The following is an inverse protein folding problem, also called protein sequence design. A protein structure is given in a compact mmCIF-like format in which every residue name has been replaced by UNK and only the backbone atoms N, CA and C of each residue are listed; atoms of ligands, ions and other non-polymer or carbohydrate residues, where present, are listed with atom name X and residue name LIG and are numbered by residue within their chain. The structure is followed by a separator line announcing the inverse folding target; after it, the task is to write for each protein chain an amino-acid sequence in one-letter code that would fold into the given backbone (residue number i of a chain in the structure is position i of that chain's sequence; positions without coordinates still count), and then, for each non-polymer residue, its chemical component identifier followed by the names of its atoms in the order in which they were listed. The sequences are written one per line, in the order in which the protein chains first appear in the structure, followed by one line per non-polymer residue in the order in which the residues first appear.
data_IF_708553469426
#
_entry.id   IF_708553469426
#
_cell.length_a   1.000
_cell.length_b   1.000
_cell.length_c   1.000
_cell.angle_alpha   90.00
_cell.angle_beta   90.00
_cell.angle_gamma   90.00
#
_symmetry.space_group_name_H-M   'P 1'
#
loop_
_entity.id
_entity.type
_entity.pdbx_description
1 polymer ?
#
# COMPACT_ATOMS: atom_id res chain seq x y z
N UNK A 1 -2.95 -17.55 -22.64
CA UNK A 1 -3.46 -16.53 -22.58
C UNK A 1 -3.39 -15.85 -20.94
N UNK A 2 -3.29 -14.42 -20.72
CA UNK A 2 -2.66 -13.76 -19.51
C UNK A 2 -3.85 -14.65 -18.34
N UNK A 3 -3.65 -15.03 -17.51
CA UNK A 3 -4.52 -15.49 -16.71
C UNK A 3 -5.95 -14.07 -16.07
N UNK A 4 -6.67 -13.96 -16.08
CA UNK A 4 -7.57 -13.33 -15.74
C UNK A 4 -7.61 -12.98 -14.03
N UNK A 5 -8.29 -11.28 -13.71
CA UNK A 5 -7.92 -11.57 -12.62
C UNK A 5 -8.88 -12.28 -11.25
N UNK A 6 -10.12 -12.56 -11.95
CA UNK A 6 -10.72 -13.37 -11.36
C UNK A 6 -10.07 -15.12 -11.05
N UNK A 7 -9.26 -15.30 -12.02
CA UNK A 7 -9.06 -16.74 -12.20
C UNK A 7 -7.76 -16.52 -10.71
N UNK A 8 -6.70 -15.75 -10.82
CA UNK A 8 -5.81 -15.44 -10.09
C UNK A 8 -6.53 -15.31 -8.50
N UNK A 9 -7.53 -14.38 -8.34
CA UNK A 9 -8.05 -14.43 -7.13
C UNK A 9 -8.60 -15.82 -6.18
N UNK A 10 -9.03 -16.79 -7.47
CA UNK A 10 -10.07 -18.51 -7.50
C UNK A 10 -8.96 -18.81 -6.79
N UNK A 11 -7.06 -19.11 -7.42
CA UNK A 11 -6.08 -19.62 -6.88
C UNK A 11 -6.08 -18.80 -5.52
N UNK A 12 -6.10 -17.76 -5.04
CA UNK A 12 -5.62 -17.43 -3.84
C UNK A 12 -6.75 -17.30 -3.04
N UNK A 13 -8.04 -18.26 -3.21
CA UNK A 13 -9.19 -18.27 -2.60
C UNK A 13 -8.82 -19.19 -1.15
N UNK A 14 -8.86 -20.07 -1.24
CA UNK A 14 -8.70 -21.22 -0.50
C UNK A 14 -8.03 -20.96 1.04
N UNK A 15 -6.29 -20.62 0.47
CA UNK A 15 -5.40 -19.94 1.57
C UNK A 15 -5.86 -18.27 2.53
N UNK A 16 -6.66 -17.68 1.35
CA UNK A 16 -7.14 -16.21 1.85
C UNK A 16 -8.24 -16.41 2.40
N UNK A 17 -8.77 -17.45 2.59
CA UNK A 17 -10.45 -17.97 3.37
C UNK A 17 -9.11 -18.47 5.17
N UNK A 18 -8.22 -18.86 5.13
CA UNK A 18 -7.91 -19.29 6.34
C UNK A 18 -7.25 -18.46 6.87
N UNK A 19 -6.69 -16.78 6.34
CA UNK A 19 -6.29 -16.31 6.57
C UNK A 19 -4.68 -16.00 6.40
N UNK A 20 -4.36 -16.16 5.46
CA UNK A 20 -2.76 -17.17 5.06
C UNK A 20 -2.51 -15.21 4.46
N UNK A 21 -1.14 -14.82 5.28
CA UNK A 21 -0.56 -13.63 5.43
C UNK A 21 0.01 -13.56 3.88
N UNK A 22 0.32 -14.53 3.14
CA UNK A 22 0.84 -14.58 1.90
C UNK A 22 -0.68 -14.40 0.72
N UNK A 23 -1.40 -15.03 0.97
CA UNK A 23 -2.61 -15.11 -0.12
C UNK A 23 -3.66 -13.36 0.33
N UNK A 24 -3.38 -12.69 1.57
CA UNK A 24 -3.70 -12.04 2.36
C UNK A 24 -2.68 -10.13 1.57
N UNK A 25 -2.11 -10.45 1.63
CA UNK A 25 -0.92 -9.85 0.16
C UNK A 25 -1.41 -9.48 -0.98
N UNK A 26 -1.40 -10.63 -1.85
CA UNK A 26 -1.74 -10.80 -2.75
C UNK A 26 -2.89 -10.22 -3.55
N UNK A 27 -3.97 -10.99 -2.69
CA UNK A 27 -5.09 -10.35 -2.59
C UNK A 27 -5.56 -8.96 -2.80
N UNK A 28 -4.89 -8.42 -1.85
CA UNK A 28 -4.89 -6.63 -1.62
C UNK A 28 -4.12 -6.26 -2.77
N UNK A 29 -2.79 -6.78 -2.94
CA UNK A 29 -2.15 -6.47 -4.56
C UNK A 29 -3.26 -6.35 -5.62
N UNK A 30 -3.62 -7.48 -5.95
CA UNK A 30 -4.69 -7.84 -7.05
C UNK A 30 -5.60 -6.72 -6.86
N UNK A 31 -6.80 -6.47 -5.75
CA UNK A 31 -7.77 -5.77 -5.92
C UNK A 31 -7.26 -4.54 -5.85
N UNK A 32 -6.00 -4.43 -6.11
CA UNK A 32 -5.78 -2.81 -6.29
C UNK A 32 -5.18 -2.38 -7.36
N UNK A 33 -4.90 -3.01 -8.27
CA UNK A 33 -4.53 -3.72 -9.52
C UNK A 33 -5.72 -3.33 -10.55
N UNK A 34 -6.87 -3.93 -10.29
CA UNK A 34 -8.19 -4.45 -10.45
C UNK A 34 -8.80 -2.73 -10.41
N UNK A 35 -8.63 -2.29 -9.54
CA UNK A 35 -9.63 -1.21 -9.36
C UNK A 35 -9.11 0.13 -9.92
N UNK A 36 -8.00 0.23 -10.37
CA UNK A 36 -7.44 1.07 -11.31
C UNK A 36 -7.94 0.97 -12.68
N UNK A 37 -7.87 -0.80 -12.90
CA UNK A 37 -8.22 -1.08 -14.48
C UNK A 37 -10.08 -0.37 -14.22
N UNK A 38 -10.59 -1.16 -13.31
CA UNK A 38 -12.08 -0.97 -13.62
C UNK A 38 -12.13 0.66 -13.36
N UNK A 39 -11.67 1.74 -12.73
CA UNK A 39 -12.18 2.97 -12.89
C UNK A 39 -11.73 3.83 -14.33
N UNK A 40 -10.74 3.16 -14.82
CA UNK A 40 -10.82 3.63 -16.39
C UNK A 40 -11.70 2.77 -17.00
N UNK A 41 -12.24 1.95 -16.99
CA UNK A 41 -13.58 1.04 -17.45
C UNK A 41 -14.97 1.01 -17.83
N UNK A 42 -15.12 1.96 -17.12
CA UNK A 42 -16.56 2.40 -16.91
C UNK A 42 -17.27 1.13 -16.35
N UNK A 43 -17.05 0.05 -15.36
CA UNK A 43 -17.07 -1.36 -14.94
C UNK A 43 -18.38 -0.81 -14.46
N UNK A 44 -19.06 -1.91 -14.27
CA UNK A 44 -20.65 -1.54 -13.39
C UNK A 44 -20.28 -1.50 -11.75
N UNK A 45 -20.82 -0.24 -11.55
CA UNK A 45 -20.37 -0.02 -9.79
C UNK A 45 -20.77 -1.10 -9.23
N UNK A 46 -21.85 -2.16 -9.21
CA UNK A 46 -21.32 -3.41 -8.61
C UNK A 46 -20.34 -4.32 -8.04
N UNK A 47 -19.83 -4.69 -9.89
CA UNK A 47 -18.41 -5.06 -9.82
C UNK A 47 -17.25 -4.17 -9.04
N UNK A 48 -17.36 -3.10 -9.15
CA UNK A 48 -16.28 -2.10 -8.63
C UNK A 48 -16.55 -2.28 -6.94
N UNK A 49 -17.79 -2.34 -6.79
CA UNK A 49 -18.46 -2.59 -5.67
C UNK A 49 -17.67 -3.58 -4.85
N UNK A 50 -17.46 -4.78 -5.67
CA UNK A 50 -17.35 -6.54 -4.79
C UNK A 50 -15.96 -6.02 -4.65
N UNK A 51 -15.16 -6.00 -5.70
CA UNK A 51 -13.71 -6.09 -4.90
C UNK A 51 -13.48 -4.52 -4.63
N UNK A 52 -13.79 -3.75 -4.30
CA UNK A 52 -13.49 -2.84 -3.14
C UNK A 52 -13.76 -3.45 -1.62
N UNK A 53 -15.20 -3.73 -1.60
CA UNK A 53 -15.54 -5.00 -0.56
C UNK A 53 -14.57 -6.03 -0.02
N UNK A 54 -14.47 -6.66 -0.93
CA UNK A 54 -13.21 -7.92 -1.02
C UNK A 54 -11.83 -7.13 -0.05
N UNK A 55 -11.44 -5.85 -0.72
CA UNK A 55 -9.96 -5.25 -0.38
C UNK A 55 -10.47 -4.44 0.74
N UNK A 56 -11.41 -4.39 1.49
CA UNK A 56 -11.88 -3.82 2.68
C UNK A 56 -11.77 -4.71 3.70
N UNK A 57 -12.18 -6.23 3.47
CA UNK A 57 -12.54 -7.47 4.24
C UNK A 57 -11.31 -8.08 4.82
N UNK A 58 -10.35 -7.74 3.65
CA UNK A 58 -8.76 -8.51 4.13
C UNK A 58 -8.11 -7.34 4.70
N UNK A 59 -8.22 -5.97 4.69
CA UNK A 59 -7.33 -4.43 5.12
C UNK A 59 -6.55 -5.25 6.32
N UNK A 60 -7.56 -5.21 7.22
CA UNK A 60 -7.21 -5.11 9.14
C UNK A 60 -6.76 -6.67 8.79
N UNK A 61 -6.51 -7.63 9.04
CA UNK A 61 -5.44 -8.55 8.66
C UNK A 61 -4.23 -8.46 8.20
N UNK A 62 -4.32 -7.56 6.52
CA UNK A 62 -3.21 -7.33 6.47
C UNK A 62 -2.17 -6.07 7.29
N UNK A 63 -3.36 -4.99 7.70
CA UNK A 63 -2.81 -3.90 8.12
C UNK A 63 -1.77 -4.56 9.47
N UNK A 64 -2.55 -5.16 10.03
CA UNK A 64 -1.92 -6.20 11.16
C UNK A 64 -0.88 -6.74 10.94
N UNK A 65 -0.66 -7.91 10.06
CA UNK A 65 0.40 -8.67 9.78
C UNK A 65 1.35 -7.57 9.14
N UNK A 66 1.84 -6.36 8.58
CA UNK A 66 2.71 -5.40 8.48
C UNK A 66 3.22 -5.12 9.63
N UNK A 67 2.31 -4.49 10.27
CA UNK A 67 2.58 -3.67 11.63
C UNK A 67 3.29 -4.95 12.59
N UNK A 68 3.34 -6.04 12.74
CA UNK A 68 3.99 -7.18 13.66
C UNK A 68 4.92 -7.02 12.89
N UNK A 69 5.30 -7.23 11.87
CA UNK A 69 6.71 -7.84 10.97
C UNK A 69 7.85 -6.78 11.21
N UNK A 70 6.96 -4.95 11.27
CA UNK A 70 7.64 -4.37 11.63
C UNK A 70 8.65 -4.07 13.17
N UNK A 71 7.84 -4.40 13.79
CA UNK A 71 8.17 -4.14 15.54
C UNK A 71 8.48 -5.29 15.81
N UNK A 72 8.79 -6.75 15.01
CA UNK A 72 9.52 -7.76 15.59
C UNK A 72 10.83 -7.25 14.91
N UNK A 73 11.21 -6.81 13.65
CA UNK A 73 12.22 -6.59 13.03
C UNK A 73 12.97 -5.51 13.77
N UNK A 74 11.87 -4.06 14.20
CA UNK A 74 12.71 -3.30 15.34
C UNK A 74 13.49 -3.87 16.68
N UNK A 75 12.26 -4.86 17.00
CA UNK A 75 12.87 -5.56 18.60
C UNK A 75 14.38 -6.36 18.39
N UNK A 76 14.14 -7.13 17.42
CA UNK A 76 15.83 -7.60 16.82
C UNK A 76 16.64 -6.37 16.90
N UNK A 77 16.29 -5.53 16.16
CA UNK A 77 17.53 -4.47 15.90
C UNK A 77 18.02 -4.12 17.37
N UNK A 78 16.69 -3.67 18.00
CA UNK A 78 17.28 -3.31 19.94
C UNK A 78 17.95 -4.47 20.28
N UNK A 79 18.47 -5.77 20.19
CA UNK A 79 18.40 -6.57 20.62
C UNK A 79 17.39 -7.25 21.84
N UNK A 80 16.28 -6.84 21.89
CA UNK A 80 15.11 -7.25 22.93
C UNK A 80 14.62 -8.94 22.28
N UNK A 81 15.71 -9.50 21.30
CA UNK A 81 14.92 -11.11 21.11
C UNK A 81 14.26 -11.68 22.20
N UNK A 82 14.93 -11.82 23.11
CA UNK A 82 14.38 -12.34 24.65
C UNK A 82 12.80 -12.78 24.93
N UNK A 83 12.58 -12.60 26.35
CA UNK A 83 11.21 -13.21 27.35
C UNK A 83 10.45 -12.12 26.26
N UNK A 84 10.97 -10.84 25.95
CA UNK A 84 9.92 -9.95 25.47
C UNK A 84 9.26 -9.53 23.83
N UNK A 85 10.13 -10.38 23.33
CA UNK A 85 9.80 -10.86 21.56
C UNK A 85 9.03 -12.36 21.99
N UNK A 86 9.44 -13.42 22.36
CA UNK A 86 8.49 -14.22 22.83
C UNK A 86 6.54 -14.07 23.07
N UNK A 87 6.63 -13.17 24.49
CA UNK A 87 5.24 -12.67 24.33
C UNK A 87 4.63 -11.48 23.97
N UNK A 88 5.71 -10.69 23.15
CA UNK A 88 4.91 -10.17 22.07
C UNK A 88 4.55 -10.92 20.61
N UNK A 89 4.93 -12.17 20.43
CA UNK A 89 4.60 -13.02 19.50
C UNK A 89 3.40 -14.03 20.01
N UNK A 90 3.41 -14.20 21.24
CA UNK A 90 2.22 -15.09 21.44
C UNK A 90 0.68 -14.15 21.62
N UNK A 91 1.31 -12.55 22.14
CA UNK A 91 0.26 -11.94 22.18
C UNK A 91 -0.63 -11.73 20.83
N UNK A 92 0.76 -11.55 19.67
CA UNK A 92 0.19 -11.16 18.52
C UNK A 92 -0.70 -12.38 17.46
N UNK A 93 0.13 -13.78 17.83
CA UNK A 93 -0.72 -14.84 17.64
C UNK A 93 -2.20 -15.25 18.12
N UNK A 94 -2.53 -14.37 18.78
CA UNK A 94 -3.56 -14.43 19.87
C UNK A 94 -4.78 -14.01 19.43
N UNK A 95 -4.54 -12.43 19.32
CA UNK A 95 -5.19 -11.40 18.34
C UNK A 95 -5.33 -11.86 16.89
N UNK A 96 -4.54 -11.92 16.19
CA UNK A 96 -4.55 -12.78 14.97
C UNK A 96 -5.52 -13.48 14.41
N UNK A 97 -5.14 -14.84 15.44
CA UNK A 97 -6.43 -16.18 15.71
C UNK A 97 -7.80 -15.42 15.43
N UNK A 98 -7.72 -14.63 16.58
CA UNK A 98 -9.04 -13.98 16.47
C UNK A 98 -9.80 -13.28 15.03
N UNK A 99 -8.78 -12.25 15.19
CA UNK A 99 -9.46 -11.29 13.39
C UNK A 99 -9.29 -12.31 12.37
N UNK A 100 -9.05 -13.96 11.84
CA UNK A 100 -9.04 -14.42 11.41
C UNK A 100 -10.74 -15.48 11.29
N UNK A 101 -10.72 -15.75 12.92
CA UNK A 101 -11.88 -16.19 13.14
C UNK A 101 -13.51 -15.04 13.02
N UNK A 102 -12.81 -13.63 12.93
CA UNK A 102 -13.55 -13.03 12.89
C UNK A 102 -14.12 -12.44 11.21
N UNK A 103 -13.18 -12.97 9.95
CA UNK A 103 -12.84 -12.74 9.31
C UNK A 103 -14.19 -13.01 7.86
N UNK A 104 -14.96 -11.70 7.35
CA UNK A 104 -16.35 -12.35 6.88
C UNK A 104 -15.95 -11.99 5.57
N UNK A 105 -15.33 -12.47 4.34
CA UNK A 105 -15.11 -12.53 2.78
C UNK A 105 -16.54 -12.46 2.45
N UNK A 106 -16.68 -11.53 1.34
CA UNK A 106 -17.64 -11.45 0.35
C UNK A 106 -17.74 -12.15 -0.45
N UNK A 107 -19.02 -12.37 -1.55
CA UNK A 107 -18.72 -13.48 -2.32
C UNK A 107 -17.80 -13.24 -3.04
N UNK A 108 -16.58 -14.32 -4.15
CA UNK A 108 -15.73 -13.98 -4.81
C UNK A 108 -16.16 -12.91 -6.25
N UNK A 109 -15.59 -11.82 -6.61
CA UNK A 109 -16.07 -10.44 -7.11
C UNK A 109 -15.87 -11.55 -8.84
N UNK A 110 -16.50 -11.09 -9.79
CA UNK A 110 -16.54 -11.59 -10.61
C UNK A 110 -15.64 -10.43 -11.76
N UNK A 111 -15.10 -10.43 -13.00
CA UNK A 111 -14.52 -9.88 -13.70
C UNK A 111 -15.67 -8.74 -14.65
N UNK A 112 -15.15 -7.93 -15.12
CA UNK A 112 -15.64 -7.19 -16.19
C UNK A 112 -14.96 -7.07 -17.44
N UNK A 113 -15.44 -7.00 -18.83
CA UNK A 113 -15.02 -6.63 -19.87
C UNK A 113 -13.67 -5.82 -19.81
N UNK A 114 -12.89 -5.94 -20.22
CA UNK A 114 -11.82 -4.78 -20.43
C UNK A 114 -12.60 -4.00 -21.68
N UNK A 115 -12.01 -2.60 -21.82
CA UNK A 115 -12.52 -1.87 -22.55
C UNK A 115 -11.84 -1.66 -23.73
N UNK A 116 -12.11 -1.66 -25.45
CA UNK A 116 -11.54 -1.63 -26.21
C UNK A 116 -10.14 -0.75 -26.16
N UNK A 117 -10.75 0.26 -25.73
CA UNK A 117 -9.71 1.57 -25.43
C UNK A 117 -9.02 2.01 -23.88
N UNK A 118 -8.60 0.57 -23.40
CA UNK A 118 -8.17 1.07 -22.28
C UNK A 118 -6.57 1.81 -21.90
N UNK A 119 -5.82 1.34 -23.01
CA UNK A 119 -4.63 2.05 -23.45
C UNK A 119 -4.59 3.71 -23.08
N UNK A 120 -5.51 3.93 -24.47
CA UNK A 120 -5.70 5.66 -24.30
C UNK A 120 -6.36 6.46 -22.97
N UNK A 121 -7.11 5.72 -22.35
CA UNK A 121 -7.45 6.11 -21.49
C UNK A 121 -6.86 6.00 -20.42
N UNK A 122 -6.09 5.04 -20.13
CA UNK A 122 -4.88 4.94 -19.76
C UNK A 122 -3.51 6.42 -19.24
N UNK A 123 -3.06 6.07 -20.27
CA UNK A 123 -2.60 7.57 -21.21
C UNK A 123 -3.22 9.07 -20.70
N UNK A 124 -4.36 9.14 -20.81
CA UNK A 124 -5.19 10.61 -20.48
C UNK A 124 -5.18 10.71 -19.06
N UNK A 125 -5.86 9.41 -18.12
CA UNK A 125 -5.68 9.31 -16.79
C UNK A 125 -4.09 9.56 -16.11
N UNK A 126 -3.05 9.19 -17.05
CA UNK A 126 -1.50 9.32 -16.45
C UNK A 126 -1.14 11.01 -16.74
N UNK A 127 -1.52 11.65 -17.63
CA UNK A 127 -1.09 13.13 -17.35
C UNK A 127 -2.03 14.01 -16.69
N UNK A 128 -3.39 13.28 -16.55
CA UNK A 128 -3.62 14.12 -15.24
C UNK A 128 -3.59 13.93 -13.78
N UNK A 129 -3.41 12.78 -13.88
CA UNK A 129 -2.72 12.31 -12.35
C UNK A 129 -1.01 13.42 -12.14
N UNK A 130 -0.44 13.00 -13.22
CA UNK A 130 1.16 13.90 -12.88
C UNK A 130 0.43 14.91 -12.97
N UNK A 131 -0.30 15.81 -13.76
CA UNK A 131 -0.36 16.80 -13.28
C UNK A 131 -0.75 17.17 -11.86
N UNK A 132 -1.92 16.79 -11.00
CA UNK A 132 -2.10 16.61 -9.69
C UNK A 132 -1.02 16.72 -8.62
N UNK A 133 -0.50 15.46 -9.23
CA UNK A 133 1.03 15.30 -8.52
C UNK A 133 2.33 16.34 -8.38
N UNK A 134 2.49 16.91 -9.24
CA UNK A 134 3.31 17.87 -9.41
C UNK A 134 2.53 19.10 -9.23
N UNK A 135 1.64 19.84 -8.97
CA UNK A 135 0.56 20.98 -8.31
C UNK A 135 1.07 20.34 -7.05
N UNK A 136 0.74 19.39 -6.59
CA UNK A 136 0.58 19.12 -4.73
C UNK A 136 1.91 18.97 -4.32
N UNK A 137 2.69 18.19 -4.78
CA UNK A 137 3.89 17.34 -4.30
C UNK A 137 5.05 19.14 -3.58
N UNK A 138 5.30 20.38 -3.90
CA UNK A 138 5.51 21.04 -3.14
C UNK A 138 5.36 21.33 -2.26
N UNK A 139 4.11 21.14 -1.47
CA UNK A 139 3.45 21.22 -0.62
C UNK A 139 3.37 20.46 0.58
N UNK A 140 2.98 19.28 0.18
CA UNK A 140 3.42 17.99 0.69
C UNK A 140 4.85 17.66 0.97
N UNK A 141 5.98 17.56 0.49
CA UNK A 141 7.12 18.15 0.81
C UNK A 141 7.68 19.16 1.76
N UNK A 142 6.64 19.91 2.49
CA UNK A 142 6.86 20.94 3.30
C UNK A 142 5.61 20.64 4.50
N UNK A 143 4.67 19.53 4.23
CA UNK A 143 3.74 19.47 5.74
C UNK A 143 4.50 18.37 6.20
N UNK A 144 4.08 18.92 8.01
CA UNK A 144 4.09 18.73 8.90
C UNK A 144 3.23 16.95 9.53
N UNK A 145 2.09 17.64 8.98
CA UNK A 145 1.06 16.39 8.96
C UNK A 145 1.05 15.17 8.28
N UNK A 146 1.34 14.06 8.93
CA UNK A 146 0.99 12.81 8.51
C UNK A 146 -0.07 12.39 7.34
N UNK A 147 -1.32 12.90 7.61
CA UNK A 147 -2.30 12.78 6.69
C UNK A 147 -2.03 13.43 5.18
N UNK A 148 -1.65 14.33 5.15
CA UNK A 148 -0.90 14.84 3.88
C UNK A 148 0.16 14.37 3.12
N UNK A 149 0.79 13.32 3.91
CA UNK A 149 1.84 12.91 3.50
C UNK A 149 1.09 11.07 2.96
N UNK A 150 0.01 10.49 3.75
CA UNK A 150 -0.88 9.45 3.37
C UNK A 150 -1.49 10.17 2.28
N UNK A 151 -2.35 10.72 1.77
CA UNK A 151 -3.06 10.91 0.74
C UNK A 151 -2.15 11.16 -0.66
N UNK A 152 -1.04 11.83 -0.43
CA UNK A 152 -0.26 11.49 -1.27
C UNK A 152 0.39 10.49 -2.01
N UNK A 153 1.10 9.56 -1.04
CA UNK A 153 0.99 8.37 -1.22
C UNK A 153 0.16 7.72 -1.56
N UNK A 154 -1.18 7.69 -1.19
CA UNK A 154 -2.18 7.06 -2.35
C UNK A 154 -2.61 7.57 -3.47
N UNK A 155 -2.71 8.98 -4.13
CA UNK A 155 -2.12 9.24 -5.56
C UNK A 155 -0.93 9.07 -6.05
N UNK A 156 -0.28 8.74 -5.76
CA UNK A 156 1.25 8.08 -6.03
C UNK A 156 0.65 6.27 -6.28
N UNK A 157 0.17 6.09 -5.22
CA UNK A 157 0.30 4.18 -6.03
C UNK A 157 -0.73 3.96 -6.84
N UNK A 158 -2.38 4.54 -6.73
CA UNK A 158 -3.14 4.87 -8.23
C UNK A 158 -2.14 5.65 -9.36
N UNK A 159 -1.48 6.51 -9.45
CA UNK A 159 -0.83 6.52 -10.44
C UNK A 159 0.10 5.42 -11.11
N UNK A 160 1.06 5.11 -10.09
CA UNK A 160 1.30 3.55 -10.20
C UNK A 160 0.89 2.56 -10.85
N UNK A 161 -0.72 2.00 -10.52
CA UNK A 161 -1.24 0.74 -10.78
C UNK A 161 -2.22 1.42 -12.10
N UNK A 162 -2.15 2.73 -12.60
CA UNK A 162 -2.49 3.07 -13.80
C UNK A 162 -1.36 2.77 -14.72
N UNK A 163 -0.10 3.25 -14.48
CA UNK A 163 0.73 3.26 -15.14
C UNK A 163 1.20 1.42 -15.62
N UNK A 164 1.59 0.63 -14.78
CA UNK A 164 1.56 -0.80 -14.60
C UNK A 164 0.59 -1.44 -15.70
N UNK A 165 -0.76 -0.73 -15.94
CA UNK A 165 -1.46 -1.06 -17.14
C UNK A 165 -1.14 -1.02 -18.75
N UNK A 166 -0.13 -0.43 -18.73
CA UNK A 166 0.59 0.55 -19.87
C UNK A 166 1.97 -0.50 -20.13
N UNK A 167 3.05 0.03 -19.16
CA UNK A 167 4.65 -0.16 -18.46
C UNK A 167 5.13 -0.61 -17.20
N UNK A 168 5.94 -0.96 -17.24
CA UNK A 168 6.93 -0.83 -15.81
C UNK A 168 6.93 -0.03 -15.12
N UNK A 169 6.90 0.57 -13.76
CA UNK A 169 6.73 1.90 -12.96
C UNK A 169 8.64 1.99 -13.53
N UNK A 170 8.81 3.58 -13.17
CA UNK A 170 10.07 3.95 -13.29
C UNK A 170 10.77 3.42 -12.09
N UNK A 171 11.82 3.69 -12.08
CA UNK A 171 12.83 3.50 -9.89
C UNK A 171 12.21 4.53 -9.29
N UNK A 172 12.49 5.75 -10.29
CA UNK A 172 12.47 7.08 -8.82
C UNK A 172 11.23 7.03 -8.30
N UNK A 173 9.66 6.65 -8.98
CA UNK A 173 8.66 6.64 -8.44
C UNK A 173 8.56 5.57 -7.91
N UNK A 174 8.85 3.75 -7.78
CA UNK A 174 9.53 3.02 -6.60
C UNK A 174 10.00 3.53 -5.69
N UNK A 175 10.77 4.02 -6.24
CA UNK A 175 11.88 4.67 -4.61
C UNK A 175 11.17 5.64 -3.85
N UNK A 176 10.42 6.67 -4.16
CA UNK A 176 9.60 7.46 -3.61
C UNK A 176 8.41 6.81 -2.76
N UNK A 177 7.73 5.56 -3.69
CA UNK A 177 6.75 4.56 -2.82
C UNK A 177 7.08 4.19 -1.64
N UNK A 178 8.62 3.55 -1.36
CA UNK A 178 9.05 2.57 -0.88
C UNK A 178 9.56 3.65 0.46
N UNK A 179 10.46 4.49 0.06
CA UNK A 179 10.38 5.50 1.43
C UNK A 179 9.25 6.25 2.22
N UNK A 180 8.39 6.45 1.51
CA UNK A 180 6.54 6.87 1.83
C UNK A 180 6.03 5.58 2.19
N UNK A 181 6.24 4.50 2.36
CA UNK A 181 5.94 3.28 2.57
C UNK A 181 6.54 2.94 4.29
N UNK A 182 8.14 3.55 4.42
CA UNK A 182 8.75 3.18 5.65
C UNK A 182 8.39 4.66 6.55
N UNK A 183 7.76 5.71 5.79
CA UNK A 183 7.04 7.18 6.77
C UNK A 183 6.05 6.45 7.46
N UNK A 184 5.06 5.97 6.43
CA UNK A 184 3.80 5.14 7.25
C UNK A 184 4.12 3.92 7.75
N UNK A 185 4.70 3.13 7.64
CA UNK A 185 5.12 1.59 8.35
C UNK A 185 5.33 2.79 9.98
N UNK A 186 6.69 3.62 9.78
CA UNK A 186 6.67 3.77 11.17
C UNK A 186 5.65 5.17 12.10
N UNK A 187 4.79 5.27 11.51
CA UNK A 187 3.69 6.19 11.87
C UNK A 187 2.44 5.45 12.47
N UNK A 188 2.46 4.31 12.16
CA UNK A 188 1.71 3.11 12.16
C UNK A 188 2.23 2.09 13.58
N UNK A 189 3.29 2.27 13.47
CA UNK A 189 4.29 1.31 14.67
C UNK A 189 3.82 2.54 16.01
N UNK A 190 4.16 3.75 15.53
CA UNK A 190 3.80 4.82 16.82
C UNK A 190 2.81 5.04 17.34
N UNK A 191 2.13 5.08 16.27
CA UNK A 191 0.19 4.79 16.75
C UNK A 191 -0.32 3.67 17.98
N UNK A 192 0.32 2.50 17.22
CA UNK A 192 0.24 1.16 18.00
C UNK A 192 1.34 1.63 18.98
N UNK A 193 1.70 1.89 19.77
CA UNK A 193 3.06 1.74 20.73
C UNK A 193 2.24 2.99 21.30
N UNK A 194 1.43 4.02 20.99
CA UNK A 194 0.83 4.62 21.83
C UNK A 194 -0.36 4.50 22.80
N UNK A 195 -1.12 2.94 22.46
CA UNK A 195 -2.26 3.10 22.24
C UNK A 195 -1.74 1.15 23.48
N UNK A 196 -0.89 0.36 23.61
CA UNK A 196 -0.69 -0.91 23.07
C UNK A 196 0.53 -0.84 24.49
N UNK A 197 0.33 -1.36 25.64
CA UNK A 197 1.08 -1.61 26.97
C UNK A 197 2.23 -2.46 27.54
N UNK A 198 2.03 -3.60 26.65
CA UNK A 198 2.91 -4.77 26.54
C UNK A 198 4.33 -4.81 25.96
N UNK A 199 4.82 -3.89 25.72
CA UNK A 199 6.08 -3.33 25.65
C UNK A 199 6.86 -2.46 26.55
N UNK A 200 6.51 -2.32 27.56
CA UNK A 200 7.23 -1.19 28.91
C UNK A 200 8.68 -0.92 28.63
N UNK A 201 9.37 -2.39 28.50
CA UNK A 201 10.71 -2.24 28.50
C UNK A 201 11.48 -2.02 27.16
N UNK A 202 10.80 -1.91 26.42
CA UNK A 202 11.15 -1.32 24.99
C UNK A 202 10.60 -0.23 24.36
N UNK A 203 9.74 -0.04 24.85
CA UNK A 203 8.56 1.36 24.22
C UNK A 203 9.19 2.37 23.89
N UNK A 204 10.16 2.96 24.89
CA UNK A 204 11.17 4.03 24.50
C UNK A 204 11.70 4.28 23.56
N UNK A 205 12.68 3.05 23.37
CA UNK A 205 13.48 3.13 22.28
C UNK A 205 12.40 2.52 21.16
N UNK A 206 11.70 1.53 21.09
CA UNK A 206 11.12 1.78 19.96
C UNK A 206 10.30 2.68 19.26
N UNK A 207 9.71 3.74 20.18
CA UNK A 207 9.64 5.16 19.49
C UNK A 207 10.62 5.70 19.31
N UNK A 208 11.58 5.92 19.72
CA UNK A 208 13.07 6.86 19.32
C UNK A 208 13.61 6.63 18.40
N UNK A 209 13.58 4.96 17.69
CA UNK A 209 13.66 4.73 16.06
C UNK A 209 12.71 4.77 15.59
N UNK A 210 11.34 4.56 15.88
CA UNK A 210 10.16 5.22 14.67
C UNK A 210 10.45 6.23 14.32
N UNK A 211 10.60 7.20 15.03
CA UNK A 211 10.78 8.71 14.90
C UNK A 211 11.98 9.02 14.53
N UNK A 212 12.78 8.30 14.19
CA UNK A 212 13.98 8.63 13.43
C UNK A 212 13.80 8.61 12.04
N UNK A 213 13.17 7.01 11.63
CA UNK A 213 13.13 6.58 10.73
C UNK A 213 11.77 7.81 10.47
N UNK A 214 10.90 7.95 10.48
CA UNK A 214 9.79 8.97 10.36
C UNK A 214 10.63 10.13 9.86
N UNK A 215 11.52 10.78 10.21
CA UNK A 215 12.41 11.86 9.66
C UNK A 215 12.90 11.28 8.65
N UNK A 216 14.04 10.45 8.95
CA UNK A 216 14.77 9.85 7.57
C UNK A 216 14.17 9.75 6.18
N UNK A 217 12.66 9.11 6.34
CA UNK A 217 12.04 8.76 5.04
C UNK A 217 11.67 9.81 4.51
N UNK A 218 11.12 11.09 5.39
CA UNK A 218 10.85 12.02 5.06
C UNK A 218 11.62 13.63 4.08
N UNK A 219 13.20 12.77 4.62
CA UNK A 219 14.44 13.31 3.66
C UNK A 219 14.93 12.61 2.45
N UNK A 220 14.58 11.26 2.53
CA UNK A 220 14.51 10.46 1.23
C UNK A 220 13.71 10.86 0.05
N UNK A 221 12.48 11.28 0.97
CA UNK A 221 11.80 11.26 -0.25
C UNK A 221 11.73 12.75 -1.03
N UNK A 222 12.11 13.38 -0.27
CA UNK A 222 12.64 15.12 -1.05
C UNK A 222 14.00 14.89 -1.79
N UNK A 223 14.67 13.88 -1.01
CA UNK A 223 16.01 13.90 -2.26
C UNK A 223 15.92 13.20 -3.39
N UNK A 224 14.53 12.05 -3.37
CA UNK A 224 14.09 11.04 -4.72
C UNK A 224 13.33 12.25 -5.76
N UNK A 225 12.48 13.20 -5.06
CA UNK A 225 11.61 13.85 -5.50
C UNK A 225 12.03 14.66 -6.87
N UNK A 226 13.35 15.20 -6.74
CA UNK A 226 13.52 16.08 -8.90
C UNK A 226 13.66 14.39 -9.52
N UNK A 227 14.07 13.36 -9.40
CA UNK A 227 14.08 12.41 -10.34
C UNK A 227 12.56 11.96 -10.69
N UNK A 228 11.68 12.16 -9.81
CA UNK A 228 9.69 11.43 -9.68
C UNK A 228 9.54 13.09 -10.41
N UNK A 229 9.79 13.97 -9.97
CA UNK A 229 9.40 15.28 -10.94
C UNK A 229 9.78 15.57 -12.24
N UNK A 230 10.83 15.26 -12.53
CA UNK A 230 11.65 14.80 -13.71
C UNK A 230 10.65 14.06 -14.47
N UNK A 231 10.50 12.91 -14.23
CA UNK A 231 9.47 11.68 -14.93
C UNK A 231 7.95 12.25 -15.31
N UNK A 232 7.77 12.82 -14.39
CA UNK A 232 6.01 13.52 -14.10
C UNK A 232 5.95 14.80 -15.43
N UNK A 233 7.11 15.50 -15.41
CA UNK A 233 7.04 16.33 -16.39
C UNK A 233 7.05 15.63 -17.77
N UNK A 234 7.97 14.89 -18.38
CA UNK A 234 8.32 13.98 -19.35
C UNK A 234 6.68 13.59 -19.60
N UNK A 235 5.57 12.86 -18.69
CA UNK A 235 4.51 12.83 -18.73
C UNK A 235 3.13 13.40 -19.40
N UNK A 236 3.61 14.66 -18.79
CA UNK A 236 2.55 15.53 -19.58
C UNK A 236 3.39 16.27 -20.87
N UNK A 237 4.71 16.34 -21.24
CA UNK A 237 5.19 16.85 -22.32
C UNK A 237 5.02 16.12 -23.54
N UNK A 238 4.74 14.78 -23.12
CA UNK A 238 4.39 13.51 -24.28
C UNK A 238 2.52 13.17 -24.44
N UNK A 239 2.22 14.08 -23.26
CA UNK A 239 0.73 13.34 -23.01
C UNK A 239 0.52 11.67 -23.02
N UNK A 240 1.82 11.35 -22.55
CA UNK A 240 1.47 9.79 -21.66
C UNK A 240 1.88 8.84 -23.35
N UNK A 241 2.58 9.53 -24.43
CA UNK A 241 2.58 8.93 -25.42
C UNK A 241 3.62 7.54 -25.09
N UNK A 242 4.08 6.89 -25.86
CA UNK A 242 5.62 5.89 -25.86
C UNK A 242 6.30 6.54 -26.03
N UNK A 243 7.40 7.00 -24.78
CA UNK A 243 8.73 7.09 -25.65
C UNK A 243 9.25 5.89 -26.02
#
# INVERSE_FOLDING_TARGET
MPRTPNRLLEDLWPALAQGDPQAVHEARKLTRKVAAELKLGDAPKKTRRAWRDLRRAVAPLRDRDVAFGHIGEALDELGQGGAGREAFAADWGRQRAEAVAALKLPKVPTDAPRPKHLGRRAREALTEQAGELLASGPGVLKARRPDTWHEWRKALKNYRYTLELLREPPDALKAVLDSLGRLQDAEVVLDILEHEPWLEGARADLIARERRIRLESRKEVRAQWPALEAHLNRVLETGGRKD
#
